data_IF_291241327358
#
_entry.id   IF_291241327358
#
_cell.length_a   1.000
_cell.length_b   1.000
_cell.length_c   1.000
_cell.angle_alpha   90.00
_cell.angle_beta   90.00
_cell.angle_gamma   90.00
#
_symmetry.space_group_name_H-M   'P 1'
#
loop_
_entity.id
_entity.type
_entity.pdbx_description
1 polymer ?
#
# COMPACT_ATOMS: atom_id res chain seq x y z
N UNK A 1 -25.37 -7.16 -26.10
CA UNK A 1 -24.38 -6.66 -25.16
C UNK A 1 -24.38 -6.96 -23.78
N UNK A 2 -24.03 -7.95 -23.30
CA UNK A 2 -23.98 -8.83 -22.37
C UNK A 2 -22.71 -8.35 -21.24
N UNK A 3 -23.68 -7.32 -20.04
CA UNK A 3 -22.92 -7.09 -19.35
C UNK A 3 -22.55 -8.09 -18.23
N UNK A 4 -21.34 -8.52 -18.93
CA UNK A 4 -21.23 -9.59 -17.39
C UNK A 4 -20.45 -8.95 -16.41
N UNK A 5 -21.41 -8.86 -15.23
CA UNK A 5 -21.45 -8.82 -13.79
C UNK A 5 -20.29 -9.61 -13.32
N UNK A 6 -19.14 -8.73 -13.38
CA UNK A 6 -17.89 -9.74 -12.62
C UNK A 6 -18.36 -9.73 -11.11
N UNK A 7 -19.19 -10.79 -10.41
CA UNK A 7 -19.55 -10.76 -8.96
C UNK A 7 -18.11 -11.26 -8.31
N UNK A 8 -17.49 -9.98 -8.00
CA UNK A 8 -15.95 -10.18 -7.00
C UNK A 8 -16.42 -11.08 -6.23
N UNK A 9 -16.08 -12.36 -6.21
CA UNK A 9 -15.55 -13.15 -5.18
C UNK A 9 -14.64 -12.55 -3.96
N UNK A 10 -14.55 -11.80 -3.64
CA UNK A 10 -13.46 -11.69 -2.12
C UNK A 10 -13.74 -12.05 -1.10
N UNK A 11 -12.06 -13.10 -1.90
CA UNK A 11 -11.72 -14.08 -0.70
C UNK A 11 -11.36 -13.12 0.88
N UNK A 12 -12.06 -13.19 1.71
CA UNK A 12 -11.28 -12.55 2.71
C UNK A 12 -10.48 -13.58 3.58
N UNK A 13 -9.06 -13.11 3.71
CA UNK A 13 -7.61 -13.68 4.17
C UNK A 13 -8.64 -14.09 5.83
N UNK A 14 -8.55 -14.95 6.27
CA UNK A 14 -9.24 -15.19 7.48
C UNK A 14 -8.08 -15.23 8.39
N UNK A 15 -7.93 -14.15 9.16
CA UNK A 15 -7.26 -13.61 10.28
C UNK A 15 -7.13 -14.78 11.14
N UNK A 16 -6.55 -15.82 11.53
CA UNK A 16 -6.95 -16.76 12.22
C UNK A 16 -5.31 -16.38 13.27
N UNK A 17 -5.66 -16.08 14.28
CA UNK A 17 -4.88 -16.50 15.69
C UNK A 17 -4.05 -15.45 15.95
N UNK A 18 -4.97 -14.49 16.89
CA UNK A 18 -4.15 -13.17 17.40
C UNK A 18 -4.32 -14.37 19.18
N UNK A 19 -3.24 -14.61 19.83
CA UNK A 19 -3.17 -15.20 21.22
C UNK A 19 -3.76 -13.80 21.89
N UNK A 20 -5.00 -14.16 22.93
CA UNK A 20 -5.45 -12.70 23.69
C UNK A 20 -4.46 -13.20 24.75
N UNK A 21 -3.24 -12.76 25.03
CA UNK A 21 -2.63 -12.91 26.36
C UNK A 21 -3.73 -11.97 27.32
N UNK A 22 -4.33 -13.17 28.35
CA UNK A 22 -5.24 -12.60 30.23
C UNK A 22 -4.31 -13.10 30.56
N UNK A 23 -3.35 -11.56 31.25
CA UNK A 23 -3.12 -11.46 31.69
C UNK A 23 -3.36 -10.85 33.34
N UNK A 24 -4.36 -12.18 33.99
CA UNK A 24 -4.43 -12.15 35.54
C UNK A 24 -3.23 -11.59 36.31
N UNK A 25 -3.27 -10.54 36.98
CA UNK A 25 -2.53 -10.27 37.97
C UNK A 25 -3.17 -9.88 39.60
N UNK A 26 -3.84 -11.13 40.00
CA UNK A 26 -4.36 -10.62 41.52
C UNK A 26 -3.09 -9.82 42.46
N UNK A 27 -3.32 -8.63 42.90
CA UNK A 27 -2.13 -8.44 44.05
C UNK A 27 -3.32 -7.97 44.95
N UNK A 28 -3.20 -9.14 46.05
CA UNK A 28 -3.76 -8.32 47.60
C UNK A 28 -2.45 -8.39 48.19
N UNK A 29 -2.55 -6.86 48.60
CA UNK A 29 -1.90 -6.48 49.93
C UNK A 29 -2.08 -5.55 50.80
N UNK A 30 -2.27 -6.53 51.92
CA UNK A 30 -2.59 -6.16 53.26
C UNK A 30 -1.66 -5.23 54.00
N UNK A 31 -1.80 -4.15 54.43
CA UNK A 31 -1.02 -3.79 55.43
C UNK A 31 -1.15 -2.15 56.38
N UNK A 32 -1.72 -3.17 57.10
CA UNK A 32 -2.35 -1.92 58.45
C UNK A 32 -0.49 -1.17 58.54
N UNK A 33 -1.04 0.46 58.72
CA UNK A 33 -0.52 1.21 59.57
C UNK A 33 -0.52 3.01 59.69
N UNK A 34 -0.93 2.95 60.82
CA UNK A 34 -1.34 4.41 61.09
C UNK A 34 -0.40 5.32 61.41
N UNK A 35 -0.36 6.22 60.61
CA UNK A 35 0.65 7.62 61.23
C UNK A 35 -0.28 8.54 60.44
N UNK A 36 -0.43 9.45 61.69
CA UNK A 36 -1.61 10.91 61.62
C UNK A 36 -0.36 12.08 61.46
N UNK A 37 0.07 12.87 60.24
CA UNK A 37 1.08 13.76 60.00
C UNK A 37 -0.24 14.90 59.16
N UNK A 38 -0.58 16.10 59.62
CA UNK A 38 -0.92 17.24 59.60
C UNK A 38 -0.17 17.82 58.54
N UNK A 39 -0.38 17.69 57.25
CA UNK A 39 0.53 18.55 55.75
C UNK A 39 -0.65 19.10 55.12
N UNK A 40 -0.68 20.40 55.27
CA UNK A 40 -1.56 21.25 54.08
C UNK A 40 -1.00 20.99 53.00
N UNK A 41 -2.14 20.31 52.19
CA UNK A 41 -1.34 19.77 51.16
C UNK A 41 -2.42 21.56 50.10
N UNK A 42 -1.23 21.99 49.55
CA UNK A 42 -1.73 22.48 48.48
C UNK A 42 -1.94 21.94 47.14
N UNK A 43 -3.54 22.31 46.64
CA UNK A 43 -3.55 21.89 45.68
C UNK A 43 -3.01 21.82 44.43
N UNK A 44 -2.55 20.77 43.39
CA UNK A 44 -2.14 20.61 42.78
C UNK A 44 -2.84 21.19 41.77
N UNK A 45 -2.82 22.31 40.66
CA UNK A 45 -3.16 22.71 39.42
C UNK A 45 -3.66 21.49 38.52
N UNK A 46 -4.87 21.13 38.36
CA UNK A 46 -4.67 20.14 37.47
C UNK A 46 -4.53 20.49 35.82
N UNK A 47 -3.04 19.99 35.92
CA UNK A 47 -3.09 20.63 34.21
C UNK A 47 -4.03 20.20 33.24
N UNK A 48 -4.88 20.55 32.69
CA UNK A 48 -5.82 20.36 31.72
C UNK A 48 -5.03 19.98 30.18
N UNK A 49 -5.45 18.49 30.08
CA UNK A 49 -4.84 17.87 28.95
C UNK A 49 -5.62 18.43 27.56
N UNK A 50 -4.95 19.27 26.93
CA UNK A 50 -5.42 19.31 25.52
C UNK A 50 -6.69 18.33 25.07
N UNK A 51 -7.74 18.99 24.63
CA UNK A 51 -8.55 17.89 24.13
C UNK A 51 -7.96 17.35 22.86
N UNK A 52 -8.21 15.87 22.53
CA UNK A 52 -7.66 15.37 21.51
C UNK A 52 -7.84 16.13 19.76
N UNK A 53 -6.54 16.18 19.22
CA UNK A 53 -7.08 17.63 18.03
C UNK A 53 -8.11 16.56 17.32
N UNK A 54 -8.92 16.82 16.43
CA UNK A 54 -10.03 16.71 15.78
C UNK A 54 -8.52 15.99 14.35
N UNK A 55 -8.57 14.72 13.92
CA UNK A 55 -7.84 15.32 12.90
C UNK A 55 -8.49 15.80 11.70
N UNK A 56 -7.08 16.74 11.03
CA UNK A 56 -7.91 17.70 10.17
C UNK A 56 -8.46 16.51 8.98
N UNK A 57 -9.44 16.46 8.42
CA UNK A 57 -10.42 15.66 7.04
C UNK A 57 -9.06 15.97 5.79
N UNK A 58 -8.52 17.39 6.03
CA UNK A 58 -7.71 17.49 4.65
C UNK A 58 -6.35 16.70 4.44
N UNK A 59 -6.07 16.80 5.77
CA UNK A 59 -4.24 15.66 6.33
C UNK A 59 -4.69 14.34 5.50
N UNK A 60 -5.24 13.96 5.15
CA UNK A 60 -5.89 12.42 5.23
C UNK A 60 -6.18 12.21 3.76
N UNK A 61 -6.49 13.10 3.15
CA UNK A 61 -6.43 13.36 1.48
C UNK A 61 -5.38 13.90 1.00
N UNK A 62 -4.85 14.97 1.59
CA UNK A 62 -3.18 15.55 1.02
C UNK A 62 -1.92 13.91 1.61
N UNK A 63 -2.10 13.28 2.23
CA UNK A 63 -1.55 12.32 2.51
C UNK A 63 -1.73 11.16 1.50
N UNK A 64 -3.09 10.59 0.90
CA UNK A 64 -3.32 9.45 -0.11
C UNK A 64 -2.68 10.49 -1.36
N UNK A 65 -2.78 11.76 -1.37
CA UNK A 65 -2.14 12.18 -2.57
C UNK A 65 -0.63 12.21 -2.74
N UNK A 66 0.22 12.38 -1.96
CA UNK A 66 1.64 12.30 -1.51
C UNK A 66 2.16 11.30 -1.22
N UNK A 67 1.34 9.71 -1.01
CA UNK A 67 1.81 8.23 -1.48
C UNK A 67 1.50 7.90 -2.61
N UNK A 68 0.25 8.54 -3.56
CA UNK A 68 0.00 8.06 -5.21
C UNK A 68 1.85 8.78 -5.74
N UNK A 69 1.84 9.96 -5.44
CA UNK A 69 2.69 10.72 -6.29
C UNK A 69 4.74 10.04 -5.93
N UNK A 70 4.76 9.21 -4.34
CA UNK A 70 5.26 8.55 -4.12
C UNK A 70 5.79 6.95 -4.75
N UNK A 71 4.26 6.85 -5.35
CA UNK A 71 3.76 5.10 -5.60
C UNK A 71 5.15 5.96 -7.49
N UNK A 72 4.63 7.05 -7.77
CA UNK A 72 5.05 7.15 -8.98
C UNK A 72 6.61 7.50 -9.31
N UNK A 73 7.30 8.43 -8.10
CA UNK A 73 8.81 8.28 -8.27
C UNK A 73 9.43 7.25 -7.60
N UNK A 74 8.88 6.38 -7.23
CA UNK A 74 9.77 5.09 -6.70
C UNK A 74 9.33 4.19 -8.35
N UNK A 75 8.47 4.12 -8.86
CA UNK A 75 8.08 3.11 -9.93
C UNK A 75 9.29 3.74 -11.27
N UNK A 76 9.44 5.16 -11.45
CA UNK A 76 10.00 6.14 -12.46
C UNK A 76 11.81 5.26 -12.08
N UNK A 77 12.49 5.35 -10.53
CA UNK A 77 13.58 4.56 -10.34
C UNK A 77 13.92 3.57 -10.39
N UNK A 78 12.88 2.88 -10.28
CA UNK A 78 12.85 1.25 -10.58
C UNK A 78 13.01 0.91 -12.22
N UNK A 79 12.50 1.73 -12.92
CA UNK A 79 12.30 2.16 -14.39
C UNK A 79 13.80 2.28 -14.64
N UNK A 80 14.54 3.32 -14.35
CA UNK A 80 15.49 3.90 -14.59
C UNK A 80 16.77 2.94 -14.04
N UNK A 81 16.78 2.20 -13.18
CA UNK A 81 17.37 1.02 -12.56
C UNK A 81 17.81 -0.19 -13.72
N UNK A 82 16.50 -0.64 -13.80
CA UNK A 82 16.08 -1.75 -14.88
C UNK A 82 16.72 -1.82 -15.91
N UNK A 83 16.39 -0.34 -16.89
CA UNK A 83 16.96 0.22 -17.59
C UNK A 83 18.70 0.09 -18.11
N UNK A 84 18.96 0.44 -17.37
CA UNK A 84 20.42 0.71 -17.16
C UNK A 84 21.08 -1.00 -16.45
N UNK A 85 20.11 -1.84 -15.91
CA UNK A 85 20.26 -3.48 -15.95
C UNK A 85 21.29 -4.23 -16.67
N UNK A 86 22.14 -4.25 -16.40
CA UNK A 86 23.37 -5.66 -17.05
C UNK A 86 24.16 -6.61 -16.06
N UNK A 87 24.86 -7.39 -17.06
CA UNK A 87 25.10 -8.50 -15.92
C UNK A 87 26.70 -8.11 -15.08
N UNK A 88 27.10 -7.09 -15.68
CA UNK A 88 28.56 -6.39 -15.02
C UNK A 88 27.97 -5.32 -13.69
N UNK A 89 26.63 -5.05 -13.59
CA UNK A 89 26.17 -4.08 -12.99
C UNK A 89 25.42 -4.71 -11.80
N UNK A 90 26.03 -5.12 -10.69
CA UNK A 90 25.21 -5.86 -9.87
C UNK A 90 24.81 -4.84 -9.00
N UNK A 91 23.29 -4.45 -9.76
CA UNK A 91 22.20 -3.20 -9.08
C UNK A 91 21.15 -3.85 -8.29
N UNK A 92 21.33 -6.03 -8.22
CA UNK A 92 20.03 -6.56 -7.55
C UNK A 92 19.54 -5.48 -6.54
N UNK A 93 20.72 -5.42 -4.94
CA UNK A 93 20.48 -4.80 -4.02
C UNK A 93 19.57 -4.16 -4.18
N UNK A 94 19.69 -3.21 -5.69
CA UNK A 94 19.06 -1.57 -5.34
C UNK A 94 17.41 -1.82 -5.55
N UNK A 95 17.15 -2.91 -6.62
CA UNK A 95 16.40 -3.31 -7.42
C UNK A 95 15.44 -3.73 -6.14
N UNK A 96 15.64 -4.69 -5.54
CA UNK A 96 15.47 -5.58 -4.32
C UNK A 96 14.74 -4.28 -3.39
N UNK A 97 15.37 -3.29 -2.39
CA UNK A 97 15.12 -2.51 -2.50
C UNK A 97 13.98 -1.24 -2.79
N UNK A 98 14.42 -0.77 -3.94
CA UNK A 98 12.84 -0.13 -4.79
C UNK A 98 11.84 -0.93 -4.72
N UNK A 99 11.43 -1.93 -5.57
CA UNK A 99 10.82 -2.97 -5.13
C UNK A 99 10.26 -3.46 -3.87
N UNK A 100 10.51 -3.39 -2.64
CA UNK A 100 10.26 -3.20 -1.38
C UNK A 100 9.36 -1.89 -0.87
N UNK A 101 10.39 -1.02 -1.17
CA UNK A 101 10.14 0.67 -1.01
C UNK A 101 8.42 0.54 -1.68
N UNK A 102 8.21 0.27 -3.09
CA UNK A 102 7.24 0.40 -4.29
C UNK A 102 6.33 -0.25 -3.17
N UNK A 103 5.87 -1.37 -2.66
CA UNK A 103 5.20 -2.34 -1.91
C UNK A 103 4.66 -2.03 -0.65
N UNK A 104 5.57 -1.35 -0.40
CA UNK A 104 5.55 -0.62 1.55
C UNK A 104 4.53 0.71 1.82
N UNK A 105 4.73 1.77 0.43
CA UNK A 105 4.04 2.48 -0.52
C UNK A 105 2.84 2.36 -1.04
N UNK A 106 2.88 1.44 -1.61
CA UNK A 106 1.47 0.80 -2.29
C UNK A 106 0.49 0.39 -1.07
N UNK A 107 1.12 -0.21 0.01
CA UNK A 107 -0.01 -1.13 1.34
C UNK A 107 -0.47 0.21 2.09
N UNK A 108 0.63 1.52 2.22
CA UNK A 108 0.03 2.70 3.19
C UNK A 108 -0.87 3.32 2.17
N UNK A 109 -0.65 3.39 0.68
CA UNK A 109 -1.86 3.93 -0.10
C UNK A 109 -3.05 3.08 0.27
N UNK A 110 -3.12 2.04 0.01
CA UNK A 110 -4.31 1.22 0.17
C UNK A 110 -4.62 1.66 1.62
N UNK A 111 -4.42 1.29 2.55
CA UNK A 111 -4.78 1.66 4.06
C UNK A 111 -5.45 3.27 4.21
N UNK A 112 -4.48 4.48 3.89
CA UNK A 112 -5.12 5.35 3.74
C UNK A 112 -6.11 6.12 2.84
N UNK A 113 -6.59 5.28 2.02
CA UNK A 113 -7.56 5.31 0.97
C UNK A 113 -8.86 4.67 1.96
N UNK A 114 -8.64 3.73 2.18
CA UNK A 114 -10.03 2.91 2.78
C UNK A 114 -10.22 3.77 4.34
N UNK A 115 -9.37 4.72 4.81
CA UNK A 115 -9.44 5.22 6.24
C UNK A 115 -9.97 6.83 5.74
N UNK A 116 -10.45 7.02 4.84
CA UNK A 116 -10.91 8.31 4.36
C UNK A 116 -12.59 7.88 3.70
N UNK A 117 -13.74 9.13 3.99
CA UNK A 117 -14.73 9.21 3.78
C UNK A 117 -14.93 9.28 2.50
N UNK A 118 -16.19 9.56 1.64
CA UNK A 118 -16.40 9.45 0.45
C UNK A 118 -15.99 10.97 0.01
N UNK A 119 -14.93 11.10 -0.72
CA UNK A 119 -15.09 12.44 -1.81
C UNK A 119 -15.70 13.49 -2.14
N UNK A 120 -15.87 14.72 -1.76
CA UNK A 120 -16.71 15.84 -2.94
C UNK A 120 -16.15 15.53 -4.33
N UNK A 121 -16.44 16.46 -5.05
CA UNK A 121 -16.02 16.47 -6.38
C UNK A 121 -14.68 17.15 -6.69
N UNK A 122 -14.37 17.77 -5.95
CA UNK A 122 -13.29 18.44 -6.76
C UNK A 122 -11.91 16.99 -5.93
N UNK A 123 -12.22 16.72 -4.96
CA UNK A 123 -11.15 16.11 -4.17
C UNK A 123 -11.22 14.81 -4.97
N UNK A 124 -12.58 14.30 -5.21
CA UNK A 124 -12.29 12.52 -5.90
C UNK A 124 -11.70 13.18 -7.15
N UNK A 125 -12.06 14.38 -7.73
CA UNK A 125 -11.45 14.50 -9.43
C UNK A 125 -9.60 14.51 -9.29
N UNK A 126 -9.29 14.93 -8.38
CA UNK A 126 -7.57 15.21 -7.93
C UNK A 126 -7.07 13.43 -7.52
N UNK A 127 -7.69 13.20 -6.84
CA UNK A 127 -7.50 11.70 -6.62
C UNK A 127 -6.73 10.51 -7.74
N UNK A 128 -8.41 10.96 -8.45
CA UNK A 128 -8.54 10.31 -9.55
C UNK A 128 -7.51 10.36 -10.76
N UNK A 129 -7.60 11.42 -10.71
CA UNK A 129 -6.29 12.35 -11.93
C UNK A 129 -4.44 11.48 -11.40
N UNK A 130 -4.66 11.67 -9.87
CA UNK A 130 -2.94 10.94 -9.40
C UNK A 130 -3.20 9.26 -9.60
N UNK A 131 -4.38 8.95 -9.39
CA UNK A 131 -4.40 7.13 -9.80
C UNK A 131 -4.17 6.82 -11.29
N UNK A 132 -5.09 7.98 -11.93
CA UNK A 132 -4.80 7.08 -13.53
C UNK A 132 -3.77 7.79 -13.69
N UNK A 133 -2.86 9.18 -13.47
CA UNK A 133 -1.13 9.00 -13.83
C UNK A 133 -0.34 7.83 -13.63
N UNK A 134 -0.54 6.92 -12.45
CA UNK A 134 0.34 5.70 -12.84
C UNK A 134 0.16 4.61 -13.90
N UNK A 135 -0.70 4.44 -14.10
CA UNK A 135 -0.73 3.66 -15.44
C UNK A 135 0.16 3.73 -16.58
N UNK A 136 0.51 4.87 -16.87
CA UNK A 136 1.57 4.25 -17.97
C UNK A 136 2.96 4.02 -17.77
N UNK A 137 3.18 4.74 -16.02
CA UNK A 137 4.18 4.30 -15.72
C UNK A 137 4.76 2.86 -15.11
N UNK A 138 3.70 2.27 -14.65
CA UNK A 138 3.49 0.89 -14.19
C UNK A 138 3.39 -0.11 -15.36
N UNK A 139 2.70 0.34 -16.28
CA UNK A 139 2.51 -0.01 -17.64
C UNK A 139 3.93 -0.39 -18.92
N UNK A 140 5.02 0.38 -18.51
CA UNK A 140 5.98 0.79 -18.61
C UNK A 140 7.10 0.14 -17.88
N UNK A 141 6.90 -0.15 -16.68
CA UNK A 141 7.54 -0.97 -15.83
C UNK A 141 7.54 -2.55 -16.13
N UNK A 142 6.35 -2.98 -16.55
CA UNK A 142 6.29 -4.34 -16.36
C UNK A 142 7.10 -4.98 -18.07
N UNK A 143 6.63 -3.45 -18.67
CA UNK A 143 7.70 -4.28 -20.11
C UNK A 143 8.94 -4.08 -20.06
N UNK A 144 9.87 -3.05 -19.45
CA UNK A 144 11.14 -3.45 -18.78
C UNK A 144 11.28 -4.50 -18.19
N UNK A 145 10.46 -5.07 -17.04
CA UNK A 145 10.45 -6.20 -16.78
C UNK A 145 10.56 -7.51 -17.37
N UNK A 146 9.61 -7.49 -18.47
CA UNK A 146 9.74 -8.46 -19.28
C UNK A 146 10.74 -8.31 -20.16
N UNK A 147 11.28 -7.34 -21.09
CA UNK A 147 12.56 -7.28 -21.95
C UNK A 147 14.12 -7.67 -20.79
N UNK A 148 13.99 -7.27 -19.46
CA UNK A 148 15.21 -7.41 -19.04
C UNK A 148 14.96 -9.29 -18.39
N UNK A 149 14.19 -9.84 -18.56
CA UNK A 149 13.42 -11.47 -18.22
C UNK A 149 14.86 -11.99 -17.64
N UNK A 150 15.28 -12.59 -19.26
CA UNK A 150 16.75 -13.00 -19.28
C UNK A 150 17.89 -12.77 -18.44
N UNK A 151 18.51 -11.43 -18.17
CA UNK A 151 19.37 -11.21 -17.30
C UNK A 151 19.27 -11.46 -15.98
N UNK A 152 17.65 -10.96 -15.65
CA UNK A 152 17.11 -11.30 -14.01
C UNK A 152 17.04 -12.86 -13.77
N UNK A 153 17.12 -13.27 -14.69
CA UNK A 153 17.68 -14.86 -14.34
C UNK A 153 18.88 -15.38 -14.77
N UNK A 154 19.71 -14.70 -15.46
CA UNK A 154 21.49 -15.25 -15.44
C UNK A 154 21.33 -14.78 -13.66
N UNK A 155 21.12 -13.87 -13.11
CA UNK A 155 21.53 -13.41 -11.69
C UNK A 155 21.03 -13.59 -10.72
N UNK A 156 19.90 -14.98 -10.96
CA UNK A 156 19.26 -15.82 -9.53
C UNK A 156 18.55 -15.06 -9.12
N UNK A 157 17.96 -13.79 -9.91
CA UNK A 157 16.80 -12.88 -9.26
C UNK A 157 15.36 -12.97 -9.92
N UNK A 158 15.27 -14.38 -11.09
CA UNK A 158 13.99 -14.98 -11.44
C UNK A 158 12.81 -15.19 -10.80
N UNK A 159 12.67 -15.53 -9.87
CA UNK A 159 11.60 -16.22 -8.57
C UNK A 159 11.29 -14.57 -7.97
N UNK A 160 12.12 -13.79 -7.35
CA UNK A 160 12.03 -12.83 -6.52
C UNK A 160 11.13 -11.85 -7.42
N UNK A 161 11.96 -11.83 -8.66
CA UNK A 161 10.83 -10.65 -9.09
C UNK A 161 10.08 -11.35 -10.26
N UNK A 162 9.55 -12.38 -10.69
CA UNK A 162 8.12 -13.02 -11.09
C UNK A 162 7.14 -13.26 -9.28
N UNK A 163 7.49 -13.47 -8.42
CA UNK A 163 6.70 -13.50 -6.99
C UNK A 163 6.29 -11.96 -6.50
N UNK A 164 7.29 -10.85 -6.63
CA UNK A 164 7.08 -9.40 -6.85
C UNK A 164 5.70 -8.87 -7.60
N UNK A 165 5.95 -8.92 -8.79
CA UNK A 165 5.33 -8.87 -10.11
C UNK A 165 3.88 -9.21 -9.43
N UNK A 166 3.76 -10.75 -8.89
CA UNK A 166 2.76 -11.28 -8.72
C UNK A 166 2.04 -10.40 -7.33
N UNK A 167 2.58 -10.29 -6.43
CA UNK A 167 2.03 -9.41 -4.98
C UNK A 167 2.00 -7.80 -5.75
N UNK A 168 2.46 -7.31 -6.65
CA UNK A 168 2.22 -5.43 -7.29
C UNK A 168 0.66 -6.09 -7.93
N UNK A 169 0.22 -6.55 -8.91
CA UNK A 169 -0.89 -6.88 -9.21
C UNK A 169 -1.85 -6.71 -8.48
N UNK A 170 -2.10 -7.81 -7.11
CA UNK A 170 -2.66 -7.81 -6.09
C UNK A 170 -2.70 -6.41 -5.08
N UNK A 171 -1.95 -5.93 -5.05
CA UNK A 171 -1.59 -4.96 -4.48
C UNK A 171 -2.86 -3.39 -5.37
N UNK A 172 -2.41 -3.20 -6.62
CA UNK A 172 -2.42 -2.66 -7.68
C UNK A 172 -4.50 -2.54 -7.75
N UNK A 173 -4.81 -4.02 -7.72
CA UNK A 173 -6.41 -4.23 -7.63
C UNK A 173 -6.71 -3.78 -6.33
N UNK A 174 -6.40 -4.06 -5.05
CA UNK A 174 -6.54 -3.46 -3.78
C UNK A 174 -6.82 -1.84 -3.94
N UNK A 175 -5.74 -1.10 -4.43
CA UNK A 175 -5.51 0.11 -4.30
C UNK A 175 -6.66 1.12 -5.47
N UNK A 176 -6.73 0.19 -6.44
CA UNK A 176 -7.77 0.86 -7.35
C UNK A 176 -9.48 0.27 -6.73
N UNK A 177 -9.74 -0.50 -5.99
CA UNK A 177 -10.87 -0.91 -5.13
C UNK A 177 -10.94 0.02 -3.84
N UNK A 178 -10.09 0.16 -3.36
CA UNK A 178 -9.83 1.16 -2.27
C UNK A 178 -10.23 2.71 -2.71
N UNK A 179 -9.64 3.24 -3.82
CA UNK A 179 -10.10 4.51 -4.35
C UNK A 179 -11.21 4.40 -4.93
N UNK A 180 -12.01 3.44 -6.11
CA UNK A 180 -12.88 3.84 -6.37
C UNK A 180 -13.98 3.74 -5.04
N UNK A 181 -13.82 2.96 -4.27
CA UNK A 181 -15.41 3.76 -2.71
C UNK A 181 -15.08 4.90 -2.37
N UNK A 182 -14.06 5.43 -2.38
CA UNK A 182 -13.83 6.85 -1.95
C UNK A 182 -14.24 7.93 -2.88
N UNK A 183 -14.44 7.74 -4.09
CA UNK A 183 -14.08 8.83 -4.87
C UNK A 183 -15.47 8.66 -6.25
N UNK A 184 -15.99 9.96 -6.62
CA UNK A 184 -17.12 10.10 -7.09
C UNK A 184 -17.61 8.80 -8.40
N UNK A 185 -18.82 8.19 -8.43
CA UNK A 185 -18.86 6.93 -9.54
C UNK A 185 -18.12 7.36 -11.43
N UNK A 186 -18.32 8.58 -11.77
CA UNK A 186 -17.54 8.65 -12.93
C UNK A 186 -16.19 8.72 -12.89
N UNK A 187 -15.57 9.19 -11.70
CA UNK A 187 -13.86 9.03 -11.63
C UNK A 187 -13.70 7.77 -11.24
N UNK A 188 -14.42 6.94 -10.14
CA UNK A 188 -13.99 5.12 -10.08
C UNK A 188 -14.27 4.36 -11.70
N UNK A 189 -15.54 5.07 -12.25
CA UNK A 189 -15.39 4.38 -13.60
C UNK A 189 -13.62 4.59 -14.38
N UNK A 190 -13.30 5.89 -14.46
CA UNK A 190 -12.01 6.24 -15.77
C UNK A 190 -10.78 5.28 -14.60
N UNK A 191 -10.67 5.39 -13.74
CA UNK A 191 -9.98 3.91 -12.50
C UNK A 191 -9.71 3.22 -12.82
N UNK A 192 -11.10 2.44 -13.26
CA UNK A 192 -11.26 1.15 -13.72
C UNK A 192 -10.66 0.88 -15.14
N UNK A 193 -11.40 1.29 -15.94
CA UNK A 193 -11.14 1.56 -17.51
C UNK A 193 -9.36 1.88 -17.98
N UNK A 194 -8.75 2.70 -17.05
CA UNK A 194 -7.77 2.51 -17.06
C UNK A 194 -6.35 1.65 -16.24
N UNK A 195 -6.71 1.07 -14.94
CA UNK A 195 -6.12 -0.23 -14.53
C UNK A 195 -6.54 -1.45 -15.58
N UNK A 196 -7.29 -1.35 -15.81
CA UNK A 196 -8.12 -2.72 -16.77
C UNK A 196 -7.18 -3.15 -17.94
N UNK A 197 -6.61 -2.07 -18.56
CA UNK A 197 -5.01 -2.16 -19.59
C UNK A 197 -3.96 -2.69 -19.22
N UNK A 198 -3.76 -1.78 -17.68
CA UNK A 198 -2.48 -2.86 -17.28
C UNK A 198 -2.54 -4.12 -16.82
N UNK A 199 -3.71 -4.04 -16.12
CA UNK A 199 -4.24 -6.08 -15.08
C UNK A 199 -3.99 -6.92 -16.13
N UNK A 200 -4.09 -6.54 -17.65
CA UNK A 200 -4.27 -7.65 -18.82
C UNK A 200 -2.39 -7.62 -18.86
N UNK A 201 -1.80 -6.56 -18.32
CA UNK A 201 -0.40 -7.42 -19.08
C UNK A 201 0.28 -8.10 -17.71
N UNK A 202 -0.09 -8.37 -16.25
CA UNK A 202 0.54 -9.06 -15.49
C UNK A 202 0.61 -10.59 -15.56
N UNK A 203 -0.41 -10.93 -16.11
CA UNK A 203 -0.11 -12.75 -16.48
C UNK A 203 0.44 -13.31 -17.32
N UNK A 204 0.20 -12.07 -18.64
CA UNK A 204 1.63 -12.49 -19.77
C UNK A 204 2.71 -12.09 -18.90
N UNK A 205 2.88 -11.47 -18.21
CA UNK A 205 4.33 -11.70 -17.89
C UNK A 205 4.53 -12.37 -16.72
N UNK A 206 3.73 -13.01 -15.94
CA UNK A 206 3.86 -14.12 -14.78
C UNK A 206 4.01 -15.05 -16.14
N UNK A 207 3.55 -15.62 -17.23
CA UNK A 207 3.56 -16.65 -17.70
C UNK A 207 5.15 -16.90 -18.23
N UNK A 208 5.63 -15.92 -18.67
CA UNK A 208 6.83 -15.51 -19.35
C UNK A 208 7.72 -16.29 -18.37
N UNK A 209 7.72 -15.54 -17.01
CA UNK A 209 8.54 -16.08 -16.28
C UNK A 209 8.58 -17.08 -15.60
N UNK A 210 7.69 -18.44 -16.13
CA UNK A 210 7.73 -19.65 -16.00
C UNK A 210 7.83 -20.53 -16.77
N UNK A 211 8.40 -19.68 -17.95
CA UNK A 211 8.45 -20.30 -19.72
C UNK A 211 10.25 -20.86 -18.90
N UNK A 212 10.71 -22.14 -19.07
CA UNK A 212 12.26 -22.58 -19.24
C UNK A 212 12.74 -21.66 -20.16
N UNK A 213 14.48 -21.77 -20.33
CA UNK A 213 14.93 -21.08 -21.85
C UNK A 213 14.61 -21.79 -22.63
N UNK A 214 14.20 -21.89 -23.47
CA UNK A 214 14.54 -22.63 -24.42
C UNK A 214 15.44 -21.91 -25.95
#
# INVERSE_FOLDING_TARGET
>A
MNLSIFMLLVVAPTLQGIPTLRGNTDYSINGTSNSSTNISAAVPAQASTPPPSIPNPDSGLNNLILLLLRLNEQAVVLQKTLSTFDLDNNSIPSIRAQTQAITATGDASIAQALALDYLDTHDSTRVTLKTVALKPIFGHLLTIIKDKKILLCEMEYCKEMHDWVGVMRVRALSLCVAVTGIVKIPDGLLIELAWASVDRRFPAILVEFHRPFS
#
